data_IF_006498317272
#
_entry.id   IF_006498317272
#
_cell.length_a   1.000
_cell.length_b   1.000
_cell.length_c   1.000
_cell.angle_alpha   90.00
_cell.angle_beta   90.00
_cell.angle_gamma   90.00
#
_symmetry.space_group_name_H-M   'P 1'
#
loop_
_entity.id
_entity.type
_entity.pdbx_description
1 polymer ?
#
# COMPACT_ATOMS: atom_id res chain seq x y z
N UNK A 1 6.00 -22.28 -22.75
CA UNK A 1 7.29 -20.98 -22.27
C UNK A 1 6.65 -20.55 -21.03
N UNK A 2 7.43 -21.22 -19.76
CA UNK A 2 7.10 -20.68 -18.64
C UNK A 2 7.26 -19.30 -18.26
N UNK A 3 6.09 -18.99 -17.10
CA UNK A 3 6.07 -17.71 -16.43
C UNK A 3 6.88 -17.46 -15.70
N UNK A 4 7.91 -16.42 -15.51
CA UNK A 4 8.82 -16.28 -14.77
C UNK A 4 8.19 -15.36 -13.24
N UNK A 5 8.53 -15.91 -12.25
CA UNK A 5 8.23 -16.01 -10.69
C UNK A 5 8.73 -14.37 -10.15
N UNK A 6 8.20 -13.63 -9.57
CA UNK A 6 8.78 -12.69 -8.65
C UNK A 6 9.68 -13.05 -7.85
N UNK A 7 10.80 -12.42 -8.49
CA UNK A 7 12.41 -12.65 -7.09
C UNK A 7 12.20 -12.27 -6.07
N UNK A 8 11.69 -11.22 -5.35
CA UNK A 8 11.55 -10.76 -4.33
C UNK A 8 10.60 -11.81 -3.57
N UNK A 9 9.31 -12.25 -3.72
CA UNK A 9 8.68 -13.20 -3.12
C UNK A 9 9.35 -14.65 -3.17
N UNK A 10 10.65 -14.94 -3.72
CA UNK A 10 10.92 -15.97 -3.91
C UNK A 10 12.18 -15.80 -2.68
N UNK A 11 12.81 -14.60 -2.65
CA UNK A 11 13.80 -14.17 -1.09
C UNK A 11 13.03 -13.92 -0.27
N UNK A 12 11.66 -13.77 0.11
CA UNK A 12 11.28 -13.30 1.80
C UNK A 12 11.72 -14.52 2.52
N UNK A 13 11.78 -14.25 3.80
CA UNK A 13 12.43 -15.21 5.15
C UNK A 13 13.78 -15.83 4.54
N UNK A 14 14.34 -15.27 3.35
CA UNK A 14 15.74 -16.17 3.33
C UNK A 14 17.05 -14.93 3.25
N UNK A 15 16.71 -13.89 2.06
CA UNK A 15 17.41 -12.66 1.80
C UNK A 15 17.18 -11.35 2.27
N UNK A 16 15.69 -11.29 2.42
CA UNK A 16 14.91 -10.25 2.29
C UNK A 16 13.66 -10.49 3.22
N UNK A 17 13.36 -9.60 4.25
CA UNK A 17 12.65 -9.38 5.50
C UNK A 17 11.47 -9.16 5.06
N UNK A 18 10.23 -9.50 5.48
CA UNK A 18 8.62 -8.48 5.20
C UNK A 18 8.85 -7.35 5.66
N UNK A 19 8.29 -6.50 5.00
CA UNK A 19 7.94 -4.84 4.73
C UNK A 19 7.45 -4.58 6.24
N UNK A 20 5.80 -5.54 6.32
CA UNK A 20 5.30 -5.21 7.90
C UNK A 20 5.54 -6.52 8.59
N UNK A 21 5.60 -6.80 9.50
CA UNK A 21 5.75 -7.46 10.66
C UNK A 21 4.74 -7.38 11.83
N UNK A 22 4.04 -8.08 11.96
CA UNK A 22 2.92 -8.24 13.22
C UNK A 22 2.96 -10.04 13.65
N UNK A 23 2.37 -10.16 14.70
CA UNK A 23 1.88 -11.23 15.72
C UNK A 23 0.63 -11.03 15.85
N UNK A 24 -0.38 -12.17 15.29
CA UNK A 24 -2.00 -12.04 15.65
C UNK A 24 -1.97 -13.20 17.07
N UNK A 25 -3.12 -13.12 17.59
CA UNK A 25 -3.31 -14.08 18.43
C UNK A 25 -4.20 -14.26 17.57
N UNK A 26 -5.43 -13.91 16.86
CA UNK A 26 -6.69 -14.42 16.66
C UNK A 26 -6.62 -14.48 14.77
N UNK A 27 -7.37 -15.46 14.22
CA UNK A 27 -6.86 -14.94 12.54
C UNK A 27 -7.81 -14.30 12.21
N UNK A 28 -9.32 -13.65 12.91
CA UNK A 28 -9.94 -12.67 12.14
C UNK A 28 -8.96 -11.31 12.79
N UNK A 29 -8.05 -10.92 13.37
CA UNK A 29 -7.59 -9.76 13.67
C UNK A 29 -6.60 -9.40 12.34
N UNK A 30 -6.34 -10.32 11.48
CA UNK A 30 -5.51 -10.33 10.42
C UNK A 30 -5.84 -9.53 9.64
N UNK A 31 -7.42 -9.31 9.01
CA UNK A 31 -8.03 -8.86 8.27
C UNK A 31 -7.87 -7.47 8.26
N UNK A 32 -8.42 -6.72 9.93
CA UNK A 32 -7.86 -5.82 10.34
C UNK A 32 -6.80 -4.63 10.49
N UNK A 33 -5.65 -5.73 10.50
CA UNK A 33 -3.97 -5.29 10.52
C UNK A 33 -3.98 -5.19 9.31
N UNK A 34 -4.17 -6.03 8.82
CA UNK A 34 -3.63 -5.86 7.24
C UNK A 34 -4.43 -4.61 6.46
N UNK A 35 -5.89 -4.15 7.08
CA UNK A 35 -6.80 -2.80 6.59
C UNK A 35 -6.31 -1.69 6.80
N UNK A 36 -5.45 -1.68 8.44
CA UNK A 36 -5.03 -0.39 8.56
C UNK A 36 -3.51 -0.37 8.35
N UNK A 37 -2.64 -1.12 8.23
CA UNK A 37 -1.24 -0.86 7.64
C UNK A 37 -1.71 -0.42 6.05
N UNK A 38 -2.64 -0.72 5.26
CA UNK A 38 -2.68 -0.24 3.92
C UNK A 38 -3.46 1.12 4.00
N UNK A 39 -3.81 1.64 5.40
CA UNK A 39 -4.38 2.97 5.04
C UNK A 39 -3.25 3.82 5.36
N UNK A 40 -2.29 3.50 6.73
CA UNK A 40 -1.28 3.97 6.83
C UNK A 40 -0.43 4.56 5.50
N UNK A 41 -0.23 3.19 4.83
CA UNK A 41 0.52 3.06 3.56
C UNK A 41 0.47 4.39 2.94
N UNK A 42 -0.94 4.44 2.40
CA UNK A 42 -1.83 5.32 1.88
C UNK A 42 -1.32 6.71 2.56
N UNK A 43 -1.74 7.13 3.57
CA UNK A 43 -1.79 8.21 4.45
C UNK A 43 -0.41 8.59 4.00
N UNK A 44 0.44 8.11 4.58
CA UNK A 44 2.45 8.00 4.54
C UNK A 44 2.60 8.34 3.23
N UNK A 45 2.21 7.85 2.07
CA UNK A 45 2.45 8.55 1.00
C UNK A 45 1.78 9.51 0.12
N UNK A 46 0.95 9.68 0.68
CA UNK A 46 0.40 11.03 0.11
C UNK A 46 0.82 12.23 1.34
N UNK A 47 1.30 11.80 2.05
CA UNK A 47 1.94 13.25 2.98
C UNK A 47 3.17 13.38 2.55
N UNK A 48 4.12 12.61 1.97
CA UNK A 48 5.61 12.46 1.68
C UNK A 48 5.06 13.23 0.13
N UNK A 49 3.95 12.46 -0.64
CA UNK A 49 4.31 13.11 -1.83
C UNK A 49 3.73 14.77 -1.86
N UNK A 50 3.19 14.96 -0.99
CA UNK A 50 2.16 16.50 -0.60
C UNK A 50 3.35 17.52 -0.71
N UNK A 51 4.65 16.84 0.51
CA UNK A 51 5.92 17.05 0.80
C UNK A 51 6.94 17.34 -0.33
N UNK A 52 6.69 17.31 -1.31
CA UNK A 52 7.66 16.75 -2.15
C UNK A 52 9.08 15.77 -2.24
N UNK A 53 8.40 15.10 -1.31
CA UNK A 53 9.38 13.80 -0.66
C UNK A 53 9.59 12.86 -1.65
N UNK A 54 10.10 11.61 -1.84
CA UNK A 54 10.26 10.34 -2.17
C UNK A 54 10.41 9.22 -1.44
N UNK A 55 9.83 8.63 -0.77
CA UNK A 55 9.66 7.41 0.57
C UNK A 55 9.99 6.43 -0.75
N UNK A 56 11.32 6.39 -0.15
CA UNK A 56 12.16 4.95 -1.01
C UNK A 56 11.73 3.38 -0.16
N UNK A 57 11.39 3.43 0.84
CA UNK A 57 11.90 2.07 1.86
C UNK A 57 10.66 2.58 2.92
N UNK A 58 9.92 1.52 3.42
CA UNK A 58 8.92 2.03 4.06
C UNK A 58 8.96 0.41 4.79
N UNK A 59 9.23 0.17 6.03
CA UNK A 59 8.88 -1.27 7.13
C UNK A 59 7.71 -0.27 8.17
N UNK A 60 6.94 -1.66 8.53
CA UNK A 60 6.15 -1.64 9.67
C UNK A 60 6.56 -2.69 11.08
N UNK A 61 6.33 -2.14 12.16
CA UNK A 61 6.33 -3.55 12.80
C UNK A 61 5.26 -2.84 14.56
N UNK A 62 4.17 -4.04 14.07
CA UNK A 62 3.44 -3.93 14.95
C UNK A 62 4.26 -5.04 16.56
N UNK A 63 3.71 -4.36 17.74
CA UNK A 63 3.97 -5.17 18.46
C UNK A 63 2.36 -4.75 19.35
N UNK A 64 2.35 -5.58 20.56
CA UNK A 64 1.01 -5.53 21.38
C UNK A 64 0.45 -4.02 21.85
N UNK A 65 1.73 -3.60 22.15
CA UNK A 65 1.27 -1.93 22.44
C UNK A 65 1.85 -0.35 21.77
N UNK A 66 3.11 -1.53 20.70
CA UNK A 66 3.45 0.32 20.27
C UNK A 66 3.23 -0.15 18.52
N UNK A 67 3.32 0.81 18.06
CA UNK A 67 3.61 0.71 16.30
C UNK A 67 4.91 1.30 15.97
N UNK A 68 6.07 0.35 15.50
CA UNK A 68 7.32 0.96 15.16
C UNK A 68 7.00 1.34 13.48
N UNK A 69 7.25 2.48 12.95
CA UNK A 69 7.33 2.97 11.41
C UNK A 69 8.62 3.22 11.44
N UNK A 70 9.17 2.53 10.24
CA UNK A 70 10.79 3.35 9.84
C UNK A 70 10.12 3.69 8.45
N UNK A 71 10.21 5.08 8.18
CA UNK A 71 10.23 5.49 6.07
C UNK A 71 11.78 6.11 6.23
N UNK A 72 12.49 5.73 5.28
CA UNK A 72 13.43 6.21 4.09
C UNK A 72 12.61 7.28 3.58
N UNK A 73 13.29 8.00 3.20
CA UNK A 73 13.28 9.41 2.38
C UNK A 73 13.65 10.01 1.73
N UNK A 74 13.88 10.64 0.40
CA UNK A 74 14.43 11.55 0.04
C UNK A 74 13.60 12.96 -0.65
N UNK A 75 14.76 13.78 -0.87
CA UNK A 75 14.14 14.92 -1.32
C UNK A 75 14.28 14.57 -3.12
N UNK A 76 12.79 15.13 -3.80
CA UNK A 76 12.89 15.07 -4.82
C UNK A 76 13.86 15.80 -5.78
N UNK A 77 14.01 17.48 -4.93
CA UNK A 77 15.19 18.52 -6.04
C UNK A 77 16.79 18.05 -5.89
N UNK A 78 16.67 17.04 -5.42
CA UNK A 78 18.28 16.97 -5.01
C UNK A 78 18.46 15.30 -5.61
N UNK A 79 17.60 14.51 -5.88
CA UNK A 79 18.28 13.11 -6.60
C UNK A 79 18.18 13.30 -7.83
N UNK A 80 19.28 13.82 -8.56
CA UNK A 80 19.75 13.19 -9.85
C UNK A 80 18.87 12.21 -10.99
N UNK A 81 18.03 11.42 -10.43
CA UNK A 81 17.63 10.25 -10.50
C UNK A 81 16.38 10.90 -11.45
N UNK A 82 16.53 10.32 -13.30
CA UNK A 82 15.16 10.98 -13.84
C UNK A 82 13.66 10.78 -13.78
N UNK A 83 13.50 12.39 -13.18
CA UNK A 83 11.87 12.36 -12.80
C UNK A 83 10.91 12.13 -13.77
N UNK A 84 10.75 11.73 -14.53
CA UNK A 84 9.85 11.57 -15.59
C UNK A 84 9.09 10.19 -15.54
N UNK A 85 8.90 9.40 -14.20
CA UNK A 85 8.10 8.63 -14.24
C UNK A 85 7.33 8.84 -12.68
N UNK A 86 7.43 9.43 -12.36
CA UNK A 86 6.92 10.13 -10.85
C UNK A 86 5.43 10.35 -11.12
N UNK A 87 4.41 9.54 -11.74
CA UNK A 87 2.73 9.97 -11.90
C UNK A 87 3.03 9.24 -10.69
N UNK A 88 2.60 9.73 -9.28
CA UNK A 88 1.45 9.47 -8.16
C UNK A 88 -0.07 9.58 -8.94
N UNK A 89 -0.23 8.19 -9.17
CA UNK A 89 -1.42 8.01 -9.84
C UNK A 89 -2.53 8.30 -8.77
N UNK A 90 -2.83 9.16 -8.76
CA UNK A 90 -4.75 9.26 -7.78
C UNK A 90 -5.33 8.06 -8.60
N UNK A 91 -5.26 7.01 -8.84
CA UNK A 91 -6.44 5.61 -9.04
C UNK A 91 -7.30 6.30 -8.04
N UNK A 92 -8.31 7.04 -8.86
CA UNK A 92 -9.87 7.39 -8.55
C UNK A 92 -10.21 6.53 -8.67
N UNK A 93 -10.38 5.47 -7.50
CA UNK A 93 -11.10 3.96 -7.26
C UNK A 93 -12.50 4.24 -7.03
N UNK A 94 -13.52 4.40 -8.19
CA UNK A 94 -14.55 4.20 -8.84
C UNK A 94 -14.97 3.82 -10.47
N UNK A 95 -14.31 2.14 -9.93
CA UNK A 95 -14.71 1.31 -11.43
C UNK A 95 -15.51 1.46 -11.80
N UNK A 96 -15.79 1.83 -13.09
CA UNK A 96 -17.15 1.69 -13.82
C UNK A 96 -18.57 1.23 -13.69
N UNK A 97 -17.64 -0.05 -13.51
CA UNK A 97 -18.67 -1.24 -13.39
C UNK A 97 -19.05 -1.54 -12.09
N UNK A 98 -18.78 -0.77 -11.20
CA UNK A 98 -19.36 -0.74 -9.49
C UNK A 98 -19.96 0.33 -9.94
N UNK A 99 -19.77 1.42 -9.98
CA UNK A 99 -21.10 2.44 -10.22
C UNK A 99 -22.49 2.12 -11.09
N UNK A 100 -21.85 1.31 -12.22
CA UNK A 100 -23.42 0.40 -12.84
C UNK A 100 -23.91 -0.36 -12.32
N UNK A 101 -23.41 -1.14 -11.82
CA UNK A 101 -23.83 -2.22 -10.79
C UNK A 101 -24.65 -1.60 -9.49
N UNK A 102 -23.95 -0.42 -9.21
CA UNK A 102 -25.13 0.12 -8.29
C UNK A 102 -26.05 0.95 -8.66
N UNK A 103 -26.01 1.64 -9.74
CA UNK A 103 -27.05 1.82 -10.29
C UNK A 103 -28.32 1.27 -10.99
N UNK A 104 -27.82 0.27 -11.26
CA UNK A 104 -28.61 -1.10 -11.67
C UNK A 104 -29.83 -1.42 -10.36
N UNK A 105 -28.88 -1.94 -9.05
CA UNK A 105 -29.58 -1.89 -8.09
C UNK A 105 -30.62 -0.81 -7.17
N UNK A 106 -30.39 0.65 -7.80
CA UNK A 106 -30.93 1.32 -7.02
C UNK A 106 -32.45 1.31 -7.93
N UNK A 107 -32.45 0.88 -9.73
CA UNK A 107 -33.22 0.92 -10.12
C UNK A 107 -34.58 -0.48 -10.01
N UNK A 108 -33.65 -1.25 -9.48
CA UNK A 108 -34.36 -2.40 -9.10
C UNK A 108 -35.84 -2.49 -7.72
N UNK A 109 -34.98 -1.75 -6.71
CA UNK A 109 -35.76 -1.71 -5.36
C UNK A 109 -36.88 -0.39 -5.38
N UNK A 110 -36.93 0.48 -6.91
CA UNK A 110 -38.20 1.48 -7.00
C UNK A 110 -39.36 0.84 -7.64
N UNK A 111 -39.86 -0.38 -7.87
CA UNK A 111 -40.59 -0.86 -8.29
C UNK A 111 -41.43 -1.73 -6.90
#
# INVERSE_FOLDING_TARGET
MGQKTNPNILRLGKLKEWESKYIEKKTTESSVVIFRDLEIRKFISQFFAKNGLIVQNYKTYYSNDSLHIYIAYCNAAKSSLPTDKIKVQFRKHKSKIFETKVASLKDSVIK
#
